data_IF_347192223360
#
_entry.id   IF_347192223360
#
_cell.length_a   1.000
_cell.length_b   1.000
_cell.length_c   1.000
_cell.angle_alpha   90.00
_cell.angle_beta   90.00
_cell.angle_gamma   90.00
#
_symmetry.space_group_name_H-M   'P 1'
#
loop_
_entity.id
_entity.type
_entity.pdbx_description
1 polymer ?
#
# COMPACT_ATOMS: atom_id res chain seq x y z
N UNK A 1 -10.36 -18.70 40.87
CA UNK A 1 -9.03 -18.44 40.08
C UNK A 1 -8.42 -17.12 40.32
N UNK A 2 -7.56 -17.38 40.72
CA UNK A 2 -6.78 -15.88 40.97
C UNK A 2 -7.14 -14.77 40.15
N UNK A 3 -6.68 -13.64 41.35
CA UNK A 3 -6.65 -12.34 40.76
C UNK A 3 -5.77 -12.27 39.69
N UNK A 4 -4.57 -12.65 39.99
CA UNK A 4 -3.05 -12.47 39.48
C UNK A 4 -2.84 -12.97 37.97
N UNK A 5 -3.82 -14.07 37.73
CA UNK A 5 -4.14 -15.01 36.51
C UNK A 5 -5.00 -14.17 35.38
N UNK A 6 -5.62 -13.36 35.99
CA UNK A 6 -6.59 -12.72 35.49
C UNK A 6 -5.95 -11.50 34.78
N UNK A 7 -5.05 -10.66 35.60
CA UNK A 7 -4.06 -9.74 35.62
C UNK A 7 -3.14 -10.17 34.26
N UNK A 8 -2.60 -11.42 34.54
CA UNK A 8 -1.35 -11.92 33.28
C UNK A 8 -2.17 -11.54 32.17
N UNK A 9 -3.18 -12.32 32.04
CA UNK A 9 -3.91 -12.67 30.70
C UNK A 9 -4.16 -11.63 29.94
N UNK A 10 -4.58 -10.19 30.83
CA UNK A 10 -4.94 -9.27 30.51
C UNK A 10 -3.82 -8.12 29.66
N UNK A 11 -2.74 -8.32 30.81
CA UNK A 11 -1.65 -7.96 30.10
C UNK A 11 -1.00 -8.61 28.81
N UNK A 12 -1.08 -9.92 28.51
CA UNK A 12 -0.34 -10.55 27.38
C UNK A 12 -1.17 -10.20 25.96
N UNK A 13 -2.94 -10.26 26.18
CA UNK A 13 -3.54 -9.54 25.38
C UNK A 13 -3.67 -8.38 24.85
N UNK A 14 -3.06 -7.28 25.87
CA UNK A 14 -2.92 -5.90 25.58
C UNK A 14 -1.48 -5.68 24.94
N UNK A 15 -0.36 -6.49 24.76
CA UNK A 15 0.43 -6.77 24.06
C UNK A 15 0.39 -7.56 22.80
N UNK A 16 -0.20 -8.50 22.99
CA UNK A 16 -0.42 -9.49 21.39
C UNK A 16 -1.24 -8.29 20.77
N UNK A 17 -2.17 -7.51 21.10
CA UNK A 17 -2.63 -6.53 20.30
C UNK A 17 -2.06 -5.49 19.95
N UNK A 18 -1.20 -4.89 20.53
CA UNK A 18 -0.42 -4.05 20.16
C UNK A 18 0.88 -4.51 18.81
N UNK A 19 1.60 -5.35 18.78
CA UNK A 19 2.11 -6.07 18.22
C UNK A 19 1.47 -6.08 16.88
N UNK A 20 0.76 -6.67 16.54
CA UNK A 20 -0.64 -6.50 15.12
C UNK A 20 -0.68 -5.13 15.00
N UNK A 21 -0.92 -4.53 15.95
CA UNK A 21 -1.47 -2.90 15.48
C UNK A 21 -0.17 -3.19 14.74
N UNK A 22 1.03 -2.92 15.44
CA UNK A 22 2.66 -2.24 14.82
C UNK A 22 2.74 -2.96 13.63
N UNK A 23 2.77 -4.40 13.61
CA UNK A 23 2.73 -5.30 12.08
C UNK A 23 1.93 -4.80 11.03
N UNK A 24 0.86 -4.61 11.08
CA UNK A 24 -0.19 -3.68 10.00
C UNK A 24 0.06 -2.44 9.58
N UNK A 25 0.51 -1.40 10.58
CA UNK A 25 1.23 0.10 10.59
C UNK A 25 2.59 -0.48 9.54
N UNK A 26 3.21 -1.09 9.93
CA UNK A 26 4.56 -1.30 8.89
C UNK A 26 4.44 -1.46 7.94
N UNK A 27 3.47 -2.98 7.43
CA UNK A 27 3.45 -3.10 6.14
C UNK A 27 2.41 -2.57 5.10
N UNK A 28 1.04 -1.97 5.83
CA UNK A 28 0.51 -0.50 4.88
C UNK A 28 1.50 0.80 4.52
N UNK A 29 2.52 0.99 5.77
CA UNK A 29 3.73 1.98 5.09
C UNK A 29 4.15 1.82 4.29
N UNK A 30 4.91 0.31 3.82
CA UNK A 30 5.77 -0.25 3.30
C UNK A 30 4.82 -0.09 1.72
N UNK A 31 3.42 -0.54 1.47
CA UNK A 31 2.90 -0.56 0.61
C UNK A 31 2.73 1.38 -0.11
N UNK A 32 2.50 1.76 0.95
CA UNK A 32 2.17 3.21 0.49
C UNK A 32 3.56 3.74 0.46
N UNK A 33 4.62 3.58 0.36
CA UNK A 33 5.95 3.76 -0.05
C UNK A 33 5.84 3.57 -1.31
N UNK A 34 5.52 2.16 -1.98
CA UNK A 34 5.26 1.67 -3.46
C UNK A 34 4.87 2.25 -4.19
N UNK A 35 3.17 2.85 -3.72
CA UNK A 35 2.16 3.84 -4.21
C UNK A 35 3.07 5.17 -5.00
N UNK A 36 3.68 5.51 -3.69
CA UNK A 36 4.48 6.84 -3.82
C UNK A 36 5.70 7.18 -5.00
N UNK A 37 6.03 5.43 -5.06
CA UNK A 37 7.80 5.60 -5.77
C UNK A 37 6.66 5.15 -7.18
N UNK A 38 5.92 4.59 -7.20
CA UNK A 38 4.56 4.53 -8.89
C UNK A 38 4.13 5.88 -8.81
N UNK A 39 3.90 6.90 -8.20
CA UNK A 39 3.40 8.38 -8.48
C UNK A 39 4.41 9.21 -8.89
N UNK A 40 5.71 9.02 -8.33
CA UNK A 40 7.07 9.66 -8.93
C UNK A 40 6.56 8.76 -10.50
N UNK A 41 6.86 8.01 -10.59
CA UNK A 41 7.64 7.43 -12.16
C UNK A 41 5.98 7.82 -12.88
N UNK A 42 4.68 8.11 -12.63
CA UNK A 42 3.79 8.69 -13.21
C UNK A 42 3.95 10.23 -13.87
N UNK A 43 4.76 11.06 -12.83
CA UNK A 43 5.16 12.31 -13.02
C UNK A 43 6.91 12.65 -13.87
N UNK A 44 7.43 11.55 -13.54
CA UNK A 44 8.74 11.51 -14.78
C UNK A 44 8.44 11.25 -16.02
N UNK A 45 7.20 10.45 -16.29
CA UNK A 45 6.54 10.03 -17.69
C UNK A 45 6.18 10.99 -18.32
N UNK A 46 5.10 12.05 -17.39
CA UNK A 46 4.31 13.12 -17.93
C UNK A 46 5.46 14.35 -18.20
N UNK A 47 6.16 14.36 -17.44
CA UNK A 47 7.59 15.54 -17.82
C UNK A 47 7.76 14.86 -19.21
N UNK A 48 8.51 13.39 -19.71
CA UNK A 48 8.93 13.56 -20.74
C UNK A 48 7.51 13.51 -21.49
N UNK A 49 6.61 13.13 -21.72
CA UNK A 49 5.62 13.69 -22.81
C UNK A 49 5.38 14.88 -22.65
N UNK A 50 5.38 15.70 -22.17
CA UNK A 50 5.79 17.11 -22.33
C UNK A 50 6.86 17.48 -23.29
N UNK A 51 8.04 17.16 -23.18
CA UNK A 51 9.52 17.47 -23.39
C UNK A 51 9.24 16.94 -25.01
N UNK A 52 9.00 15.65 -25.37
CA UNK A 52 8.63 14.84 -26.23
C UNK A 52 7.94 15.49 -26.73
N UNK A 53 6.81 15.71 -26.79
CA UNK A 53 5.17 16.75 -27.46
C UNK A 53 6.21 18.24 -28.29
N UNK A 54 6.92 18.78 -27.20
CA UNK A 54 7.66 20.15 -28.00
C UNK A 54 8.60 19.52 -29.05
N UNK A 55 9.31 18.44 -28.55
CA UNK A 55 10.06 17.96 -29.99
C UNK A 55 9.36 17.29 -31.28
N UNK A 56 8.26 16.91 -31.06
CA UNK A 56 7.50 16.81 -31.86
C UNK A 56 7.04 17.99 -32.28
N UNK A 57 6.19 18.93 -32.35
CA UNK A 57 6.14 20.14 -32.78
C UNK A 57 7.15 20.87 -33.39
N UNK A 58 8.12 20.86 -33.21
CA UNK A 58 9.74 21.14 -33.43
C UNK A 58 9.92 20.66 -34.86
N UNK A 59 9.50 19.44 -34.85
CA UNK A 59 10.05 18.76 -35.96
C UNK A 59 11.29 18.42 -35.56
N UNK A 60 11.62 18.24 -34.41
CA UNK A 60 13.16 17.79 -33.99
C UNK A 60 13.28 16.58 -33.96
N UNK A 61 12.46 15.63 -33.48
CA UNK A 61 12.29 14.13 -33.37
C UNK A 61 11.16 13.40 -33.87
N UNK A 62 11.45 12.74 -35.50
CA UNK A 62 9.89 12.36 -35.81
C UNK A 62 9.30 10.87 -35.16
N UNK A 63 10.47 10.35 -34.27
CA UNK A 63 9.78 8.95 -33.35
C UNK A 63 9.06 9.30 -32.08
N UNK A 64 8.78 10.74 -32.00
CA UNK A 64 8.46 11.62 -30.03
C UNK A 64 7.01 10.57 -30.39
N UNK A 65 6.03 10.72 -31.72
CA UNK A 65 5.18 10.33 -31.23
C UNK A 65 5.06 8.92 -30.67
N UNK A 66 5.86 7.87 -31.11
CA UNK A 66 6.14 6.55 -30.85
C UNK A 66 6.53 6.54 -29.03
N UNK A 67 7.18 7.44 -28.53
CA UNK A 67 7.63 7.60 -27.47
C UNK A 67 6.74 7.90 -26.48
N UNK A 68 5.95 9.00 -26.85
CA UNK A 68 4.40 9.39 -26.44
C UNK A 68 3.85 8.53 -26.09
N UNK A 69 3.71 7.65 -26.53
CA UNK A 69 2.60 6.32 -26.71
C UNK A 69 3.03 5.36 -25.60
N UNK A 70 4.40 4.59 -25.69
CA UNK A 70 5.21 3.93 -24.81
C UNK A 70 5.24 4.54 -23.42
N UNK A 71 5.57 6.22 -23.42
CA UNK A 71 5.08 6.31 -22.09
C UNK A 71 3.82 6.29 -21.57
N UNK A 72 2.76 6.98 -22.20
CA UNK A 72 1.74 6.80 -21.93
C UNK A 72 1.44 5.13 -21.18
N UNK A 73 1.59 4.00 -21.82
CA UNK A 73 1.95 2.82 -21.54
C UNK A 73 2.16 2.63 -20.11
N UNK A 74 3.63 3.47 -19.78
CA UNK A 74 3.75 3.05 -18.63
C UNK A 74 3.41 3.62 -17.38
N UNK A 75 2.65 5.05 -17.87
CA UNK A 75 1.81 5.98 -16.76
C UNK A 75 0.88 5.05 -16.52
N UNK A 76 -0.19 3.96 -17.55
CA UNK A 76 -1.45 3.05 -17.17
C UNK A 76 -0.69 1.31 -16.67
N UNK A 77 -0.02 1.22 -16.80
CA UNK A 77 0.92 0.09 -16.08
C UNK A 77 1.21 0.75 -14.60
N UNK A 78 1.75 1.88 -14.10
CA UNK A 78 1.46 2.18 -12.80
C UNK A 78 0.31 2.61 -12.08
N UNK A 79 -0.74 3.28 -12.96
CA UNK A 79 -2.12 3.27 -12.60
C UNK A 79 -2.84 2.11 -11.87
N UNK A 80 -2.41 0.82 -12.80
CA UNK A 80 -2.77 -1.02 -12.24
C UNK A 80 -2.07 -0.79 -11.30
N UNK A 81 -0.54 -0.50 -11.11
CA UNK A 81 0.15 -0.81 -9.75
C UNK A 81 -0.16 -0.12 -8.61
N UNK A 82 -0.90 0.60 -8.54
CA UNK A 82 -1.28 1.56 -7.35
C UNK A 82 -2.38 1.15 -7.44
N UNK A 83 -3.54 0.85 -8.18
CA UNK A 83 -4.50 0.06 -7.52
C UNK A 83 -4.63 -1.30 -6.82
N UNK A 84 -3.61 -2.04 -7.44
CA UNK A 84 -3.01 -3.39 -6.61
C UNK A 84 -2.56 -3.14 -5.65
N UNK A 85 -1.51 -2.50 -4.84
CA UNK A 85 -1.00 -1.71 -3.89
C UNK A 85 -2.09 -1.17 -3.16
N UNK A 86 -3.16 -0.29 -3.45
CA UNK A 86 -4.15 0.08 -2.89
C UNK A 86 -5.34 -1.17 -2.08
N UNK A 87 -5.30 -1.83 -3.45
CA UNK A 87 -6.19 -3.25 -2.95
C UNK A 87 -5.69 -3.98 -1.97
N UNK A 88 -4.15 -4.14 -1.78
CA UNK A 88 -3.43 -4.63 -0.85
C UNK A 88 -3.77 -4.35 0.66
N UNK A 89 -3.53 -3.21 0.97
CA UNK A 89 -3.44 -2.21 1.96
C UNK A 89 -5.24 -2.73 2.44
N UNK A 90 -6.13 -2.91 1.53
CA UNK A 90 -7.18 -3.04 2.09
C UNK A 90 -7.28 -4.36 2.70
N UNK A 91 -6.42 -5.44 2.36
CA UNK A 91 -6.66 -6.92 2.15
C UNK A 91 -6.24 -6.46 3.82
N UNK A 92 -4.63 -6.12 4.14
CA UNK A 92 -4.20 -6.14 5.07
C UNK A 92 -4.75 -5.54 6.09
N UNK A 93 -5.90 -4.26 5.95
CA UNK A 93 -6.63 -3.60 7.25
C UNK A 93 -7.53 -4.75 7.30
N UNK A 94 -8.60 -5.73 6.73
CA UNK A 94 -9.35 -6.34 6.83
C UNK A 94 -8.95 -7.50 7.55
N UNK A 95 -7.65 -8.75 7.37
CA UNK A 95 -6.98 -9.43 7.93
C UNK A 95 -6.49 -9.19 9.26
N UNK A 96 -5.75 -7.90 9.29
CA UNK A 96 -5.86 -6.71 11.19
C UNK A 96 -7.12 -7.09 11.46
N UNK A 97 -8.11 -6.63 10.92
CA UNK A 97 -9.11 -6.55 11.58
C UNK A 97 -10.03 -7.67 12.27
N UNK A 98 -9.86 -9.05 11.46
CA UNK A 98 -10.60 -10.43 11.28
C UNK A 98 -9.67 -11.27 12.64
N UNK A 99 -7.84 -10.88 12.33
CA UNK A 99 -7.59 -11.51 13.67
C UNK A 99 -7.80 -10.68 15.37
N UNK A 100 -8.36 -9.64 14.92
CA UNK A 100 -8.09 -8.66 16.08
C UNK A 100 -9.50 -9.22 16.81
N UNK A 101 -10.39 -9.38 15.82
CA UNK A 101 -11.88 -9.61 16.41
C UNK A 101 -11.88 -11.67 16.77
N UNK A 102 -11.05 -12.61 16.68
CA UNK A 102 -10.81 -13.67 16.82
C UNK A 102 -9.91 -13.70 17.98
N UNK A 103 -8.91 -12.27 18.28
CA UNK A 103 -8.50 -12.61 19.51
C UNK A 103 -9.46 -12.24 20.50
N UNK A 104 -10.53 -11.01 20.33
CA UNK A 104 -11.37 -10.99 21.13
C UNK A 104 -12.40 -12.41 21.46
N UNK A 105 -12.32 -13.01 20.52
CA UNK A 105 -14.17 -14.06 20.90
C UNK A 105 -12.71 -15.41 21.75
N UNK A 106 -11.73 -15.64 21.32
CA UNK A 106 -10.98 -16.33 22.03
C UNK A 106 -10.66 -16.05 23.77
N UNK A 107 -10.42 -14.67 23.71
CA UNK A 107 -10.48 -14.11 25.17
C UNK A 107 -11.81 -14.02 26.05
N UNK A 108 -13.30 -13.92 25.04
CA UNK A 108 -14.20 -13.86 25.92
C UNK A 108 -14.62 -15.86 26.35
N UNK A 109 -14.01 -16.80 25.32
CA UNK A 109 -14.51 -18.14 25.75
C UNK A 109 -13.64 -18.83 26.61
N UNK A 110 -12.29 -18.33 27.39
CA UNK A 110 -11.63 -18.68 28.00
C UNK A 110 -12.17 -18.14 29.25
N UNK A 111 -13.02 -17.37 30.01
CA UNK A 111 -13.72 -16.79 31.01
C UNK A 111 -14.73 -17.79 31.50
#
# INVERSE_FOLDING_TARGET
>A
MSFLDKAINKTKLVAKNVDSKLGEGVDVSKTKSKINDEKSKIEKNLKLIGELYYAFVKGTDPDAQTKIDEAIAKIDQSKVDIEEYERLIDEIKVKGKEERENFKIESENEE
#
